data_IF_554780823178
#
_entry.id   IF_554780823178
#
_cell.length_a   1.000
_cell.length_b   1.000
_cell.length_c   1.000
_cell.angle_alpha   90.00
_cell.angle_beta   90.00
_cell.angle_gamma   90.00
#
_symmetry.space_group_name_H-M   'P 1'
#
loop_
_entity.id
_entity.type
_entity.pdbx_description
1 polymer ?
#
# COMPACT_ATOMS: atom_id res chain seq x y z
N UNK A 1 -4.14 -10.75 13.75
CA UNK A 1 -3.82 -11.92 13.23
C UNK A 1 -4.64 -12.10 11.77
N UNK A 2 -3.86 -12.39 10.54
CA UNK A 2 -4.31 -12.42 9.43
C UNK A 2 -4.56 -13.61 9.00
N UNK A 3 -5.53 -14.28 8.09
CA UNK A 3 -5.87 -15.22 7.45
C UNK A 3 -4.87 -15.28 6.41
N UNK A 4 -4.62 -16.66 5.96
CA UNK A 4 -3.54 -16.61 4.59
C UNK A 4 -3.45 -17.58 3.78
N UNK A 5 -3.33 -17.61 2.68
CA UNK A 5 -2.57 -19.22 1.66
C UNK A 5 -0.84 -18.99 2.02
N UNK A 6 -0.44 -19.99 2.00
CA UNK A 6 0.88 -19.81 2.51
C UNK A 6 1.69 -19.58 1.30
N UNK A 7 1.47 -20.14 -0.13
CA UNK A 7 1.63 -19.68 -0.80
C UNK A 7 1.31 -18.53 -1.99
N UNK A 8 0.69 -17.58 -1.51
CA UNK A 8 0.59 -16.34 -2.05
C UNK A 8 1.51 -15.41 -0.89
N UNK A 9 2.13 -15.35 -0.37
CA UNK A 9 2.89 -15.17 0.74
C UNK A 9 4.42 -16.02 0.28
N UNK A 10 4.73 -16.89 0.12
CA UNK A 10 5.71 -17.11 -0.27
C UNK A 10 6.27 -16.86 -2.04
N UNK A 11 5.35 -16.65 -2.70
CA UNK A 11 5.30 -16.65 -3.90
C UNK A 11 6.09 -14.95 -4.01
N UNK A 12 5.32 -14.20 -3.11
CA UNK A 12 5.43 -12.84 -3.41
C UNK A 12 6.68 -11.88 -2.44
N UNK A 13 6.88 -12.80 -1.19
CA UNK A 13 7.89 -11.60 -0.39
C UNK A 13 8.92 -12.86 0.06
N UNK A 14 9.99 -12.42 -0.53
CA UNK A 14 11.37 -13.20 -0.29
C UNK A 14 12.08 -13.02 0.77
N UNK A 15 11.92 -12.57 1.87
CA UNK A 15 12.10 -12.24 3.21
C UNK A 15 11.25 -13.03 4.40
N UNK A 16 10.15 -13.49 3.71
CA UNK A 16 9.63 -14.41 5.33
C UNK A 16 10.35 -15.77 5.73
N UNK A 17 10.47 -15.67 7.22
CA UNK A 17 10.26 -16.85 7.57
C UNK A 17 9.77 -18.38 6.89
N UNK A 18 10.52 -19.22 6.47
CA UNK A 18 9.91 -20.44 6.20
C UNK A 18 8.94 -21.00 7.00
N UNK A 19 8.02 -21.26 6.06
CA UNK A 19 6.54 -21.50 6.00
C UNK A 19 6.20 -23.17 6.50
N UNK A 20 5.62 -22.81 7.58
CA UNK A 20 4.84 -24.17 7.92
C UNK A 20 4.17 -25.61 7.41
N UNK A 21 4.58 -26.18 7.35
CA UNK A 21 3.97 -27.38 6.58
C UNK A 21 2.37 -27.03 7.19
N UNK A 22 1.48 -27.11 6.30
CA UNK A 22 0.00 -26.91 6.76
C UNK A 22 -0.83 -28.35 5.90
N UNK A 23 -1.73 -28.94 6.03
CA UNK A 23 -2.18 -30.55 6.13
C UNK A 23 -2.94 -30.75 6.65
N UNK A 24 -4.30 -29.61 7.42
CA UNK A 24 -5.15 -29.46 8.39
C UNK A 24 -6.33 -30.36 8.14
N UNK A 25 -6.40 -31.87 8.76
CA UNK A 25 -7.81 -32.16 8.90
C UNK A 25 -8.42 -31.86 9.74
N UNK A 26 -9.68 -32.02 9.09
CA UNK A 26 -10.65 -31.32 10.52
C UNK A 26 -11.02 -32.37 11.75
N UNK A 27 -11.16 -32.04 12.95
CA UNK A 27 -11.47 -33.00 13.49
C UNK A 27 -12.51 -33.81 13.28
N UNK A 28 -12.92 -34.78 14.00
CA UNK A 28 -14.54 -35.15 14.14
C UNK A 28 -15.49 -34.19 14.54
N UNK A 29 -15.01 -33.09 15.49
CA UNK A 29 -15.90 -32.37 16.17
C UNK A 29 -15.97 -31.23 15.51
N UNK A 30 -15.16 -30.81 14.12
CA UNK A 30 -15.39 -29.68 13.08
C UNK A 30 -14.15 -29.05 13.30
N UNK A 31 -13.31 -28.92 14.58
CA UNK A 31 -12.31 -28.03 14.78
C UNK A 31 -11.12 -28.51 13.64
N UNK A 32 -10.60 -27.52 12.96
CA UNK A 32 -9.49 -26.69 12.63
C UNK A 32 -8.07 -26.08 12.91
N UNK A 33 -7.05 -27.15 13.40
CA UNK A 33 -6.09 -26.51 13.75
C UNK A 33 -4.72 -26.11 12.81
N UNK A 34 -4.95 -24.66 12.91
CA UNK A 34 -3.79 -23.90 12.00
C UNK A 34 -2.72 -23.38 12.19
N UNK A 35 -1.34 -23.96 11.39
CA UNK A 35 -0.47 -23.11 11.67
C UNK A 35 -0.09 -21.86 12.03
N UNK A 36 0.23 -20.93 12.81
CA UNK A 36 0.55 -19.44 13.29
C UNK A 36 2.07 -19.57 12.71
N UNK A 37 2.31 -18.43 11.73
CA UNK A 37 3.68 -18.23 11.58
C UNK A 37 3.56 -16.57 12.46
N UNK A 38 4.34 -16.60 13.25
CA UNK A 38 4.59 -14.75 13.94
C UNK A 38 6.16 -14.40 12.99
N UNK A 39 5.66 -13.29 13.06
CA UNK A 39 6.81 -12.49 12.00
C UNK A 39 7.01 -11.20 12.72
N UNK A 40 7.67 -10.15 12.31
CA UNK A 40 7.79 -8.94 13.05
C UNK A 40 7.64 -7.52 11.67
N UNK A 41 7.13 -7.28 11.79
CA UNK A 41 6.91 -5.80 10.62
C UNK A 41 7.32 -3.90 11.34
N UNK A 42 8.03 -3.62 10.34
CA UNK A 42 7.76 -1.98 10.99
C UNK A 42 6.83 -1.52 11.58
N UNK A 43 5.91 -1.58 10.80
CA UNK A 43 4.45 -0.76 10.92
C UNK A 43 3.48 -1.99 10.70
N UNK A 44 3.15 -2.94 11.77
CA UNK A 44 1.78 -3.71 11.57
C UNK A 44 0.26 -2.99 11.34
N UNK A 45 0.66 -2.14 11.35
CA UNK A 45 -1.11 -1.63 11.12
C UNK A 45 -0.88 -1.13 9.82
N UNK A 46 0.00 -1.31 9.00
CA UNK A 46 0.47 -0.99 7.18
C UNK A 46 0.37 -2.25 6.69
N UNK A 47 0.22 -3.27 7.27
CA UNK A 47 0.22 -5.26 6.88
C UNK A 47 -0.99 -5.00 6.05
N UNK A 48 -2.16 -4.47 6.16
CA UNK A 48 -3.45 -4.99 6.04
C UNK A 48 -3.49 -4.67 4.03
N UNK A 49 -3.13 -3.45 3.78
CA UNK A 49 -2.70 -2.76 2.57
C UNK A 49 -1.75 -3.69 1.89
N UNK A 50 -0.92 -4.25 2.43
CA UNK A 50 0.10 -5.50 1.47
C UNK A 50 -0.93 -7.12 1.38
N UNK A 51 -1.35 -7.07 2.43
CA UNK A 51 -1.98 -8.29 2.71
C UNK A 51 -3.71 -8.26 1.41
N UNK A 52 -3.71 -6.99 1.53
CA UNK A 52 -5.24 -7.09 0.59
C UNK A 52 -4.59 -7.12 -0.63
N UNK A 53 -3.54 -5.98 -0.93
CA UNK A 53 -2.72 -6.53 -2.59
C UNK A 53 -2.45 -7.41 -2.96
N UNK A 54 -2.09 -8.42 -2.47
CA UNK A 54 -1.55 -9.88 -3.26
C UNK A 54 -2.58 -10.07 -3.07
N UNK A 55 -4.46 -10.47 -2.65
CA UNK A 55 -4.94 -11.12 -2.95
C UNK A 55 -5.50 -10.48 -4.19
N UNK A 56 -5.89 -9.25 -4.67
CA UNK A 56 -6.90 -8.42 -5.48
C UNK A 56 -5.95 -8.07 -6.31
N UNK A 57 -4.46 -7.68 -6.13
CA UNK A 57 -3.77 -6.68 -6.97
C UNK A 57 -4.42 -5.44 -7.59
N UNK A 58 -5.38 -4.87 -6.66
CA UNK A 58 -6.16 -3.54 -6.75
C UNK A 58 -5.53 -1.93 -6.35
N UNK A 59 -4.65 -1.66 -7.44
CA UNK A 59 -3.89 -0.32 -7.23
C UNK A 59 -4.95 0.52 -6.58
N UNK A 60 -5.62 0.90 -7.21
CA UNK A 60 -7.16 1.84 -6.13
C UNK A 60 -7.53 1.31 -5.36
N UNK A 61 -7.30 0.52 -4.38
CA UNK A 61 -7.94 -0.14 -3.06
C UNK A 61 -6.44 0.18 -2.25
N UNK A 62 -5.11 -0.10 -2.97
CA UNK A 62 -3.62 0.50 -2.04
C UNK A 62 -3.89 2.32 -1.94
N UNK A 63 -4.42 3.11 -3.21
CA UNK A 63 -4.20 4.38 -2.97
C UNK A 63 -5.41 4.62 -2.20
N UNK A 64 -6.15 4.01 -1.86
CA UNK A 64 -7.55 4.40 -1.22
C UNK A 64 -7.37 4.33 0.40
N UNK A 65 -6.77 3.24 0.62
CA UNK A 65 -5.84 2.34 1.87
C UNK A 65 -4.91 3.41 2.60
N UNK A 66 -4.34 4.03 1.84
CA UNK A 66 -3.28 5.23 1.61
C UNK A 66 -3.72 6.27 2.26
N UNK A 67 -4.89 6.58 2.10
CA UNK A 67 -6.01 7.78 2.01
C UNK A 67 -5.85 8.96 1.01
N UNK A 68 -5.60 8.43 0.17
CA UNK A 68 -6.20 9.29 -1.38
C UNK A 68 -6.95 9.58 -1.46
N UNK A 69 -7.50 10.83 -1.86
CA UNK A 69 -9.06 10.73 -1.98
C UNK A 69 -9.13 10.15 -3.70
N UNK A 70 -10.57 9.35 -3.95
CA UNK A 70 -11.35 8.77 -4.80
C UNK A 70 -11.53 9.78 -6.21
N UNK A 71 -10.53 9.43 -7.05
CA UNK A 71 -10.97 11.09 -7.99
C UNK A 71 -10.65 9.48 -9.71
N UNK A 72 -11.25 10.31 -10.74
CA UNK A 72 -11.42 9.90 -11.64
C UNK A 72 -10.49 8.59 -12.37
N UNK A 73 -9.00 9.69 -11.92
CA UNK A 73 -7.88 8.63 -12.14
C UNK A 73 -7.33 7.30 -11.30
N UNK A 74 -8.15 7.13 -10.14
CA UNK A 74 -7.90 6.01 -9.60
C UNK A 74 -8.83 4.78 -9.83
N UNK A 75 -10.08 5.24 -10.26
CA UNK A 75 -11.35 4.34 -10.52
C UNK A 75 -10.15 3.80 -11.90
N UNK A 76 -10.33 2.43 -11.42
CA UNK A 76 -9.56 0.97 -12.16
C UNK A 76 -8.27 1.51 -12.49
N UNK A 77 -7.61 2.08 -11.71
CA UNK A 77 -6.17 2.23 -11.45
C UNK A 77 -5.43 0.91 -12.14
N UNK A 78 -5.01 1.47 -13.00
CA UNK A 78 -3.94 0.22 -13.60
C UNK A 78 -2.72 0.57 -14.04
N UNK A 79 -1.41 -0.49 -13.96
CA UNK A 79 -0.02 -0.22 -13.89
C UNK A 79 0.18 0.00 -14.73
N UNK A 80 -0.21 0.42 -16.09
CA UNK A 80 0.06 1.40 -17.00
C UNK A 80 -0.30 2.94 -16.90
N UNK A 81 -1.51 3.13 -16.00
CA UNK A 81 -1.98 4.92 -15.79
C UNK A 81 -0.74 4.90 -14.99
N UNK A 82 -0.19 4.29 -13.90
CA UNK A 82 0.58 4.46 -12.75
C UNK A 82 1.64 4.76 -13.64
N UNK A 83 2.17 3.89 -14.56
CA UNK A 83 3.55 4.98 -15.05
C UNK A 83 3.44 5.79 -15.94
N UNK A 84 2.59 6.14 -16.63
CA UNK A 84 2.04 7.23 -18.01
C UNK A 84 1.89 8.16 -16.54
N UNK A 85 1.14 8.60 -15.37
CA UNK A 85 1.52 9.63 -14.36
C UNK A 85 2.23 9.69 -14.23
N UNK A 86 3.48 9.18 -13.31
CA UNK A 86 4.52 9.36 -13.21
C UNK A 86 5.60 9.88 -14.23
N UNK A 87 5.40 9.71 -15.97
CA UNK A 87 6.28 10.11 -16.67
C UNK A 87 5.57 11.66 -17.08
N UNK A 88 4.45 12.10 -16.42
CA UNK A 88 3.54 13.40 -16.86
C UNK A 88 3.46 14.31 -15.35
N UNK A 89 4.72 15.05 -15.62
CA UNK A 89 4.82 16.51 -14.42
C UNK A 89 3.56 16.87 -14.00
N UNK A 90 2.82 17.57 -15.63
CA UNK A 90 1.37 18.54 -15.14
C UNK A 90 -0.03 17.20 -14.61
N UNK A 91 0.06 15.78 -14.54
CA UNK A 91 -0.37 15.03 -14.36
C UNK A 91 -0.69 14.94 -12.85
N UNK A 92 1.02 14.69 -12.45
CA UNK A 92 1.30 14.67 -10.54
C UNK A 92 0.84 15.96 -9.80
N UNK A 93 1.23 17.15 -10.65
CA UNK A 93 1.05 18.48 -10.67
C UNK A 93 -0.20 18.54 -10.19
N UNK A 94 -1.58 18.02 -11.07
CA UNK A 94 -2.95 18.55 -10.90
C UNK A 94 -3.26 17.25 -9.66
N UNK A 95 -2.80 16.12 -9.35
CA UNK A 95 -3.30 14.95 -8.68
C UNK A 95 -2.60 15.84 -7.11
N UNK A 96 -1.27 16.19 -7.10
CA UNK A 96 -1.03 17.01 -5.55
C UNK A 96 -1.97 18.00 -5.41
N UNK A 97 -2.68 18.60 -6.53
CA UNK A 97 -3.42 19.94 -6.14
C UNK A 97 -4.21 19.39 -5.47
N UNK A 98 -5.24 18.32 -6.25
CA UNK A 98 -6.27 17.73 -5.61
C UNK A 98 -6.00 16.89 -4.60
N UNK A 99 -5.05 16.28 -4.20
CA UNK A 99 -4.57 15.94 -2.48
C UNK A 99 -4.33 17.37 -1.70
N UNK A 100 -4.14 18.26 -1.99
CA UNK A 100 -3.99 19.62 -1.36
C UNK A 100 -4.92 20.25 -0.73
N UNK A 101 -6.20 19.98 -1.85
CA UNK A 101 -7.20 20.39 -1.70
C UNK A 101 -8.31 19.75 -0.64
N UNK A 102 -8.46 18.58 -1.53
CA UNK A 102 -8.63 17.36 0.10
C UNK A 102 -8.46 17.80 1.44
N UNK A 103 -7.63 17.48 1.64
CA UNK A 103 -6.54 17.72 2.75
C UNK A 103 -6.50 19.74 3.12
N UNK A 104 -7.38 20.61 2.52
CA UNK A 104 -7.78 21.82 2.72
C UNK A 104 -6.16 22.30 3.57
N UNK A 105 -5.26 21.91 2.66
CA UNK A 105 -3.88 22.05 2.89
C UNK A 105 -3.35 22.52 4.11
N UNK A 106 -3.86 21.37 4.87
CA UNK A 106 -3.51 21.19 6.29
C UNK A 106 -2.37 20.23 6.64
N UNK A 107 -1.24 20.93 7.33
CA UNK A 107 0.05 20.23 6.92
C UNK A 107 0.18 18.62 7.59
N UNK A 108 -0.68 18.83 8.95
CA UNK A 108 -0.76 17.69 9.75
C UNK A 108 -1.38 16.77 9.07
N UNK A 109 -2.34 16.81 8.47
CA UNK A 109 -2.88 16.11 7.32
C UNK A 109 -2.27 14.87 6.41
N UNK A 110 -1.14 15.99 5.65
CA UNK A 110 -0.32 15.56 4.23
C UNK A 110 0.73 14.67 4.94
N UNK A 111 1.36 15.12 6.41
CA UNK A 111 2.10 14.34 7.40
C UNK A 111 1.90 13.12 7.90
N UNK A 112 0.64 12.97 8.26
CA UNK A 112 -0.19 11.86 8.49
C UNK A 112 0.02 10.74 7.21
N UNK A 113 -0.17 11.60 6.03
CA UNK A 113 -0.73 10.70 4.80
C UNK A 113 0.96 10.51 4.29
N UNK A 114 1.90 10.96 4.41
CA UNK A 114 3.59 10.87 4.75
C UNK A 114 4.09 9.07 5.68
N UNK A 115 3.52 9.80 6.46
CA UNK A 115 3.77 8.72 7.59
C UNK A 115 3.16 7.27 6.92
N UNK A 116 1.75 7.10 6.65
CA UNK A 116 1.11 5.66 5.49
C UNK A 116 1.90 4.69 4.48
N UNK A 117 2.59 6.60 3.95
CA UNK A 117 2.98 5.71 2.91
C UNK A 117 3.99 5.28 3.20
N UNK A 118 5.46 6.19 3.95
CA UNK A 118 6.42 4.98 4.57
C UNK A 118 6.52 4.15 5.42
N UNK A 119 5.61 3.76 5.89
CA UNK A 119 5.09 2.55 6.80
C UNK A 119 4.72 1.90 5.62
N UNK A 120 3.88 1.70 5.08
CA UNK A 120 3.81 0.77 3.99
C UNK A 120 5.08 -0.36 3.01
N UNK A 121 5.87 0.88 2.50
CA UNK A 121 6.93 0.90 1.98
C UNK A 121 8.08 0.64 3.25
N UNK A 122 8.09 0.56 4.41
CA UNK A 122 8.67 -0.43 5.16
C UNK A 122 8.85 -1.55 5.37
N UNK A 123 7.39 -1.77 5.29
CA UNK A 123 6.95 -2.84 5.52
C UNK A 123 6.99 -4.12 4.18
N UNK A 124 6.74 -3.15 2.80
CA UNK A 124 7.45 -4.29 1.70
C UNK A 124 8.53 -4.43 1.62
N UNK A 125 9.55 -3.44 2.07
CA UNK A 125 11.12 -3.91 2.16
C UNK A 125 11.44 -5.14 3.25
N UNK A 126 10.80 -5.27 4.20
CA UNK A 126 11.08 -5.94 5.52
C UNK A 126 10.34 -7.89 4.70
N UNK A 127 9.57 -7.30 4.09
CA UNK A 127 8.90 -8.74 3.46
C UNK A 127 9.64 -9.17 2.35
N UNK A 128 11.07 -7.93 1.64
CA UNK A 128 11.02 -8.23 0.63
C UNK A 128 10.06 -8.73 -0.80
N UNK A 129 9.31 -7.53 -1.08
CA UNK A 129 8.06 -7.83 -1.73
C UNK A 129 8.48 -7.79 -3.05
N UNK A 130 8.41 -8.31 -3.99
CA UNK A 130 8.67 -8.33 -5.76
C UNK A 130 7.91 -7.64 -6.74
N UNK A 131 6.87 -7.29 -6.15
CA UNK A 131 5.18 -6.82 -6.78
C UNK A 131 6.23 -5.22 -7.66
N UNK A 132 6.38 -5.34 -8.62
CA UNK A 132 6.46 -4.41 -9.81
C UNK A 132 5.27 -2.82 -9.59
N UNK A 133 4.85 -3.79 -9.61
CA UNK A 133 3.21 -2.26 -9.63
C UNK A 133 2.69 -1.86 -8.41
N UNK A 134 3.11 -2.45 -7.68
CA UNK A 134 2.92 -2.09 -5.86
C UNK A 134 3.80 -0.80 -5.80
N UNK A 135 5.37 -1.16 -5.89
CA UNK A 135 6.58 -0.46 -5.86
C UNK A 135 5.90 1.12 -6.75
N UNK A 136 5.47 0.53 -7.86
CA UNK A 136 5.32 2.38 -8.90
C UNK A 136 4.35 2.78 -8.86
N UNK A 137 3.09 2.24 -7.78
CA UNK A 137 2.10 3.00 -7.54
C UNK A 137 2.43 3.78 -5.98
N UNK A 138 3.47 3.47 -5.25
CA UNK A 138 4.18 4.05 -4.19
C UNK A 138 4.86 5.01 -4.24
N UNK A 139 5.64 5.13 -5.54
CA UNK A 139 6.59 5.39 -6.24
C UNK A 139 5.56 7.02 -6.95
N UNK A 140 4.77 6.88 -7.39
CA UNK A 140 3.24 8.02 -7.60
C UNK A 140 2.91 8.24 -6.73
N UNK A 141 1.86 7.81 -5.57
CA UNK A 141 1.73 8.31 -4.10
C UNK A 141 3.22 9.01 -3.71
N UNK A 142 3.86 9.30 -3.40
CA UNK A 142 5.17 9.65 -3.01
C UNK A 142 5.34 10.93 -3.29
N UNK A 143 5.24 10.98 -5.20
CA UNK A 143 5.50 12.07 -5.78
C UNK A 143 4.40 13.16 -5.66
N UNK A 144 3.14 12.52 -5.44
CA UNK A 144 1.73 13.36 -5.20
C UNK A 144 1.98 13.75 -3.72
N UNK A 145 2.49 13.24 -3.26
CA UNK A 145 2.14 14.09 -1.80
C UNK A 145 3.60 14.94 -1.72
N UNK A 146 4.61 14.75 -1.97
CA UNK A 146 5.75 16.44 -2.46
C UNK A 146 5.46 16.95 -3.07
N UNK A 147 4.44 17.08 -4.44
CA UNK A 147 3.47 18.22 -4.25
C UNK A 147 2.59 18.47 -3.68
N UNK A 148 1.65 17.82 -3.29
CA UNK A 148 1.05 18.40 -2.09
C UNK A 148 1.70 19.19 -1.21
N UNK A 149 2.53 18.84 -0.54
CA UNK A 149 3.31 19.43 0.87
C UNK A 149 3.70 20.66 0.38
N UNK A 150 4.35 20.48 -0.76
CA UNK A 150 5.14 21.83 -1.30
C UNK A 150 4.19 23.29 -1.60
N UNK A 151 2.97 22.23 -2.21
CA UNK A 151 2.03 23.34 -2.59
C UNK A 151 1.13 24.16 -1.15
N UNK A 152 1.11 23.25 0.02
CA UNK A 152 0.14 23.74 1.22
C UNK A 152 1.33 24.76 2.13
N UNK A 153 2.86 24.04 1.96
CA UNK A 153 3.89 25.13 2.67
C UNK A 153 4.12 26.82 1.55
N UNK A 154 3.56 26.72 0.39
CA UNK A 154 3.72 27.88 -0.21
C UNK A 154 2.67 28.60 0.44
N UNK A 155 1.28 28.00 0.63
CA UNK A 155 -0.42 28.79 0.25
C UNK A 155 0.00 29.20 2.32
N UNK A 156 1.09 28.86 3.30
CA UNK A 156 1.43 29.68 4.35
C UNK A 156 2.41 30.93 4.77
N UNK A 157 2.51 31.34 3.06
CA UNK A 157 3.59 32.38 3.07
C UNK A 157 2.47 33.33 2.99
#
# INVERSE_FOLDING_TARGET
MFAVHALTLAANCARLPALPPSNPTPSANGNLTLPVLPFTLPSPAAFHVVHQYLYTHRLDAVMTSLGFPASAFQQNLTHQNVLSALQSPDTVHQLAVLLCQHTGGNLGKLTGLTARVKDLWQDMVSLGLYEIELWDTLDLAWEILLGALNLAAANQQ
#
